data_IF_821188666124
#
_entry.id   IF_821188666124
#
_cell.length_a   1.000
_cell.length_b   1.000
_cell.length_c   1.000
_cell.angle_alpha   90.00
_cell.angle_beta   90.00
_cell.angle_gamma   90.00
#
_symmetry.space_group_name_H-M   'P 1'
#
loop_
_entity.id
_entity.type
_entity.pdbx_description
1 polymer ?
#
# COMPACT_ATOMS: atom_id res chain seq x y z
N UNK A 1 -12.36 -2.73 30.00
CA UNK A 1 -11.01 -2.57 30.44
C UNK A 1 -10.24 -2.07 29.25
N UNK A 2 -9.02 -1.17 29.81
CA UNK A 2 -8.09 -0.73 28.24
C UNK A 2 -7.27 -1.67 28.26
N UNK A 3 -6.98 -2.44 26.50
CA UNK A 3 -5.67 -3.46 26.36
C UNK A 3 -5.01 -2.70 25.27
N UNK A 4 -3.36 -3.28 25.49
CA UNK A 4 -2.66 -2.44 24.01
C UNK A 4 -1.42 -3.26 24.03
N UNK A 5 -0.86 -2.76 22.96
CA UNK A 5 0.21 -3.48 22.91
C UNK A 5 1.45 -3.15 22.03
N UNK A 6 2.43 -2.88 22.42
CA UNK A 6 3.29 -2.06 21.28
C UNK A 6 4.34 -3.06 20.56
N UNK A 7 3.78 -3.25 19.20
CA UNK A 7 4.60 -4.44 18.31
C UNK A 7 5.83 -3.74 17.54
N UNK A 8 6.32 -2.81 17.61
CA UNK A 8 7.55 -1.97 16.95
C UNK A 8 8.03 -0.24 17.83
N UNK A 9 9.34 -0.76 18.19
CA UNK A 9 9.89 0.37 18.55
C UNK A 9 11.61 0.42 17.68
N UNK A 10 11.52 1.61 17.24
CA UNK A 10 12.76 1.84 17.01
C UNK A 10 13.41 3.19 16.99
N UNK A 11 14.63 3.62 16.83
CA UNK A 11 14.91 4.71 17.68
C UNK A 11 14.59 6.05 16.76
N UNK A 12 13.93 6.11 15.24
CA UNK A 12 12.50 6.78 14.84
C UNK A 12 11.10 6.68 14.99
N UNK A 13 11.03 5.56 15.48
CA UNK A 13 9.74 5.29 15.22
C UNK A 13 9.11 4.33 16.24
N UNK A 14 7.82 4.72 16.62
CA UNK A 14 7.12 3.60 17.62
C UNK A 14 5.55 3.10 16.94
N UNK A 15 5.15 2.21 16.38
CA UNK A 15 4.01 1.06 16.34
C UNK A 15 3.19 0.26 17.30
N UNK A 16 1.94 0.28 17.63
CA UNK A 16 1.14 -0.37 18.10
C UNK A 16 -0.31 -0.28 18.25
N UNK A 17 -0.99 -0.74 19.35
CA UNK A 17 -2.28 -0.81 19.04
C UNK A 17 -3.00 -0.48 20.83
N UNK A 18 -4.14 0.04 20.78
CA UNK A 18 -4.69 0.62 21.99
C UNK A 18 -6.08 0.59 21.65
N UNK A 19 -6.84 0.03 22.96
CA UNK A 19 -8.21 -0.52 22.61
C UNK A 19 -9.06 0.00 23.91
N UNK A 20 -10.32 0.07 24.12
CA UNK A 20 -11.19 0.79 25.40
C UNK A 20 -12.68 -0.25 24.88
N UNK A 21 -12.80 -1.11 26.01
CA UNK A 21 -14.22 -1.44 25.70
C UNK A 21 -15.29 -0.81 26.24
N UNK A 22 -15.17 0.52 26.54
CA UNK A 22 -15.88 1.39 27.34
C UNK A 22 -15.97 2.39 26.46
N UNK A 23 -14.75 2.90 25.62
CA UNK A 23 -14.91 3.87 25.45
C UNK A 23 -13.84 4.19 23.59
N UNK A 24 -14.47 4.81 23.09
CA UNK A 24 -13.67 4.82 21.22
C UNK A 24 -12.58 5.38 21.58
N UNK A 25 -11.29 5.10 21.38
CA UNK A 25 -10.11 5.91 21.35
C UNK A 25 -9.88 6.15 19.89
N UNK A 26 -10.15 5.91 18.50
CA UNK A 26 -10.35 6.79 17.11
C UNK A 26 -10.21 7.82 17.24
N UNK A 27 -9.27 8.56 16.74
CA UNK A 27 -8.17 9.75 16.82
C UNK A 27 -8.04 10.59 17.80
N UNK A 28 -7.68 9.90 19.09
CA UNK A 28 -7.12 10.21 20.49
C UNK A 28 -5.69 10.09 20.39
N UNK A 29 -5.14 11.17 20.70
CA UNK A 29 -3.48 10.85 20.57
C UNK A 29 -2.55 10.18 21.65
N UNK A 30 -2.05 9.34 21.11
CA UNK A 30 -1.21 8.48 22.22
C UNK A 30 0.28 9.36 22.40
N UNK A 31 1.14 9.29 23.56
CA UNK A 31 2.04 9.69 23.20
C UNK A 31 3.43 8.56 23.83
N UNK A 32 4.54 8.78 23.26
CA UNK A 32 5.71 8.21 23.90
C UNK A 32 6.60 8.63 24.70
N UNK A 33 7.36 8.10 25.75
CA UNK A 33 8.07 9.07 26.53
C UNK A 33 9.18 7.54 27.50
N UNK A 34 10.27 8.10 27.22
CA UNK A 34 11.30 6.86 27.95
C UNK A 34 12.07 8.36 28.98
N UNK A 35 12.37 8.18 30.18
CA UNK A 35 12.32 8.50 31.72
C UNK A 35 11.64 9.96 31.71
N UNK A 36 10.13 9.55 32.14
CA UNK A 36 9.47 10.51 31.72
C UNK A 36 9.24 11.70 30.71
N UNK A 37 10.15 11.78 29.81
CA UNK A 37 10.40 13.03 29.14
C UNK A 37 9.38 12.16 27.64
N UNK A 38 8.92 12.92 27.05
CA UNK A 38 8.39 12.95 25.84
C UNK A 38 8.91 12.61 24.48
N UNK A 39 8.64 12.04 24.03
CA UNK A 39 9.98 11.64 22.88
C UNK A 39 9.10 12.05 21.15
N UNK A 40 7.88 11.79 21.54
CA UNK A 40 6.74 11.28 19.94
C UNK A 40 5.67 11.42 20.63
N UNK A 41 4.65 11.78 19.11
CA UNK A 41 3.43 11.27 19.59
C UNK A 41 2.10 11.55 18.62
N UNK A 42 1.30 10.81 18.58
CA UNK A 42 0.16 10.36 16.86
C UNK A 42 -0.77 10.09 17.96
N UNK A 43 -1.93 10.26 16.40
CA UNK A 43 -3.45 9.43 16.41
C UNK A 43 -3.59 8.18 16.75
N UNK A 44 -4.53 7.45 17.44
CA UNK A 44 -5.26 6.22 17.01
C UNK A 44 -6.13 6.31 15.66
N UNK A 45 -5.34 6.00 14.91
CA UNK A 45 -6.35 6.08 13.31
C UNK A 45 -6.30 4.97 12.69
N UNK A 46 -4.95 3.86 12.63
CA UNK A 46 -4.89 3.09 11.82
C UNK A 46 -5.49 1.81 12.17
N UNK A 47 -6.15 1.01 10.84
CA UNK A 47 -7.36 0.03 10.70
C UNK A 47 -5.94 -1.18 11.00
N UNK A 48 -6.78 -1.96 11.98
CA UNK A 48 -5.84 -3.66 11.95
C UNK A 48 -6.96 -4.51 11.74
N UNK A 49 -7.20 -5.42 10.52
CA UNK A 49 -7.87 -6.58 10.70
C UNK A 49 -7.58 -7.50 11.51
N UNK A 50 -6.50 -8.07 11.69
CA UNK A 50 -6.33 -8.99 13.02
C UNK A 50 -7.29 -8.60 14.02
N UNK A 51 -6.91 -6.92 14.42
CA UNK A 51 -7.66 -6.98 16.15
C UNK A 51 -9.29 -6.46 16.00
N UNK A 52 -9.76 -6.40 14.45
CA UNK A 52 -11.04 -6.46 14.11
C UNK A 52 -11.77 -7.62 14.29
N UNK A 53 -11.14 -9.12 13.28
CA UNK A 53 -11.19 -10.37 13.91
C UNK A 53 -11.06 -10.81 15.24
N UNK A 54 -10.53 -9.89 16.43
CA UNK A 54 -10.46 -10.50 17.72
C UNK A 54 -11.15 -10.02 18.12
N UNK A 55 -12.07 -8.99 17.24
CA UNK A 55 -13.61 -8.50 18.59
C UNK A 55 -13.38 -6.93 19.07
N UNK A 56 -11.91 -6.47 18.35
CA UNK A 56 -11.67 -5.56 19.36
C UNK A 56 -11.91 -4.02 18.61
N UNK A 57 -13.26 -3.64 19.25
CA UNK A 57 -13.41 -2.16 18.07
C UNK A 57 -14.03 -2.28 17.33
N UNK A 58 -14.08 -1.60 16.62
CA UNK A 58 -13.80 -1.61 14.82
C UNK A 58 -12.63 -1.74 14.27
N UNK A 59 -12.10 -1.93 14.90
CA UNK A 59 -10.21 -2.55 13.98
C UNK A 59 -9.60 -0.93 13.83
N UNK A 60 -10.43 0.38 14.23
CA UNK A 60 -9.00 1.16 13.96
C UNK A 60 -8.54 1.68 15.25
N UNK A 61 -7.65 0.82 16.24
CA UNK A 61 -7.46 0.87 17.50
C UNK A 61 -5.64 0.96 17.21
N UNK A 62 -5.20 1.18 15.86
CA UNK A 62 -3.50 1.12 15.53
C UNK A 62 -2.80 2.29 15.94
N UNK A 63 -1.66 2.52 16.37
CA UNK A 63 -1.28 3.70 16.41
C UNK A 63 0.56 3.26 15.35
N UNK A 64 0.86 4.60 14.99
CA UNK A 64 2.15 4.43 15.02
C UNK A 64 2.73 6.26 14.20
N UNK A 65 3.66 6.90 15.60
CA UNK A 65 4.25 7.83 15.05
C UNK A 65 5.70 8.10 14.90
N UNK A 66 6.34 8.94 14.76
CA UNK A 66 7.92 9.26 14.66
C UNK A 66 8.19 9.45 16.21
N UNK A 67 9.02 9.03 16.27
CA UNK A 67 10.18 9.76 17.94
C UNK A 67 11.21 9.93 17.64
N UNK A 68 11.85 10.35 18.53
CA UNK A 68 13.07 11.87 18.40
C UNK A 68 13.71 10.72 20.06
N UNK A 69 14.38 9.87 19.72
CA UNK A 69 15.44 9.17 20.72
C UNK A 69 16.69 9.60 20.43
N UNK A 70 17.32 10.00 21.67
CA UNK A 70 18.81 10.65 21.67
C UNK A 70 19.85 9.01 21.59
N UNK A 71 20.94 9.23 21.49
CA UNK A 71 22.00 7.93 21.11
C UNK A 71 22.08 7.08 22.62
N UNK A 72 21.87 7.60 23.43
CA UNK A 72 22.13 6.91 24.70
C UNK A 72 20.57 6.35 25.55
N UNK A 73 19.28 6.93 24.94
CA UNK A 73 17.70 6.50 25.16
C UNK A 73 17.89 4.57 24.55
N UNK A 74 17.54 3.91 25.53
CA UNK A 74 17.16 2.74 25.59
C UNK A 74 15.66 2.31 24.70
N UNK A 75 15.67 2.35 23.36
CA UNK A 75 14.33 2.42 22.85
C UNK A 75 13.00 1.33 23.74
N UNK A 76 13.79 -0.04 24.48
CA UNK A 76 13.40 -0.97 25.17
C UNK A 76 12.55 -0.36 26.49
N UNK A 77 13.14 0.86 27.18
CA UNK A 77 12.08 1.38 28.73
C UNK A 77 10.89 2.34 27.89
N UNK A 78 10.95 2.41 26.37
CA UNK A 78 9.87 3.52 25.72
C UNK A 78 8.22 2.72 26.56
N UNK A 79 7.89 3.71 26.51
CA UNK A 79 6.05 3.50 27.35
C UNK A 79 5.17 4.77 26.57
N UNK A 80 3.67 4.30 25.98
CA UNK A 80 2.99 4.86 25.43
C UNK A 80 2.02 4.67 26.02
N UNK A 81 1.83 5.55 26.67
CA UNK A 81 0.20 6.37 27.46
C UNK A 81 -0.89 7.32 25.89
N UNK A 82 -1.80 7.35 26.95
CA UNK A 82 -2.47 7.99 26.19
C UNK A 82 -2.85 9.39 26.72
N UNK A 83 -3.06 10.38 25.51
CA UNK A 83 -3.20 11.53 26.45
C UNK A 83 -3.93 12.10 27.47
N UNK A 84 -3.79 12.97 28.17
CA UNK A 84 -4.64 13.18 28.84
C UNK A 84 -5.17 12.57 29.95
N UNK A 85 -4.28 11.29 30.27
CA UNK A 85 -4.54 10.02 30.87
C UNK A 85 -3.50 9.30 31.55
N UNK A 86 -3.72 8.66 32.54
CA UNK A 86 -2.67 8.19 33.40
C UNK A 86 -2.32 6.80 33.29
N UNK A 87 -3.00 6.54 31.85
CA UNK A 87 -3.18 5.21 31.78
C UNK A 87 -1.57 4.90 30.89
N UNK A 88 -0.76 3.75 30.88
CA UNK A 88 0.18 3.66 30.56
C UNK A 88 0.52 1.68 29.88
N UNK A 89 1.05 1.73 28.59
CA UNK A 89 1.21 0.93 28.05
C UNK A 89 2.89 0.16 28.14
N UNK A 90 2.88 -0.53 28.98
CA UNK A 90 4.35 -0.66 29.27
C UNK A 90 4.57 -2.42 28.75
N UNK A 91 5.99 -2.12 27.52
CA UNK A 91 6.47 -3.29 27.03
C UNK A 91 6.78 -4.42 28.06
N UNK A 92 6.50 -5.30 28.36
CA UNK A 92 6.61 -6.46 29.14
C UNK A 92 7.60 -7.75 28.48
N UNK A 93 7.63 -7.61 27.30
CA UNK A 93 7.91 -8.83 26.36
C UNK A 93 8.57 -8.38 25.01
N UNK A 94 8.89 -7.05 24.55
CA UNK A 94 9.08 -6.94 23.31
C UNK A 94 10.51 -7.08 22.99
N UNK A 95 10.77 -7.95 21.97
CA UNK A 95 11.98 -7.94 21.30
C UNK A 95 11.90 -7.34 20.07
N UNK A 96 13.16 -6.84 20.04
CA UNK A 96 14.13 -5.80 18.86
C UNK A 96 13.91 -6.77 17.66
N UNK A 97 12.81 -6.91 16.42
CA UNK A 97 13.08 -7.53 15.42
C UNK A 97 13.79 -6.59 14.44
N UNK A 98 14.59 -7.42 13.80
CA UNK A 98 15.30 -6.37 12.66
C UNK A 98 13.87 -5.73 11.59
N UNK A 99 14.48 -4.90 10.89
CA UNK A 99 13.12 -3.99 10.16
C UNK A 99 12.68 -4.45 9.02
N UNK A 100 12.92 -6.21 8.60
CA UNK A 100 12.18 -7.10 7.56
C UNK A 100 11.70 -8.18 8.28
N UNK A 101 11.60 -8.07 9.81
CA UNK A 101 11.14 -9.55 10.46
C UNK A 101 9.24 -8.90 10.36
N UNK A 102 8.45 -8.23 9.62
CA UNK A 102 7.61 -7.47 9.78
C UNK A 102 6.87 -8.47 8.49
N UNK A 103 5.96 -9.45 8.72
CA UNK A 103 5.60 -10.79 8.31
C UNK A 103 4.25 -10.19 7.25
N UNK A 104 4.03 -11.19 6.37
CA UNK A 104 3.06 -11.19 5.07
C UNK A 104 2.03 -10.61 6.06
N UNK A 105 1.56 -10.18 7.01
CA UNK A 105 0.47 -9.45 7.42
C UNK A 105 0.87 -8.01 7.03
N UNK A 106 1.86 -7.37 6.68
CA UNK A 106 1.70 -6.14 5.84
C UNK A 106 1.57 -6.05 4.62
N UNK A 107 2.11 -7.29 3.74
CA UNK A 107 1.29 -7.03 2.60
C UNK A 107 -0.06 -6.91 2.24
N UNK A 108 -1.06 -7.38 3.45
CA UNK A 108 -2.48 -7.52 2.96
C UNK A 108 -2.96 -5.94 3.96
N UNK A 109 -2.46 -5.51 4.75
CA UNK A 109 -2.79 -3.56 5.35
C UNK A 109 -3.22 -3.41 4.23
N UNK A 110 -4.51 -2.73 4.45
CA UNK A 110 -5.31 -1.62 3.61
C UNK A 110 -5.90 -2.20 2.21
N UNK A 111 -5.47 -3.46 1.96
CA UNK A 111 -6.19 -3.96 0.77
C UNK A 111 -7.31 -5.06 0.89
N UNK A 112 -7.77 -5.79 1.82
CA UNK A 112 -8.39 -6.88 2.16
C UNK A 112 -10.10 -6.11 1.67
N UNK A 113 -10.80 -6.67 1.52
CA UNK A 113 -12.21 -6.61 0.98
C UNK A 113 -12.82 -5.96 2.60
N UNK A 114 -12.81 -6.29 3.51
CA UNK A 114 -13.56 -5.72 4.68
C UNK A 114 -12.68 -4.45 5.18
N UNK A 115 -11.75 -4.15 4.58
CA UNK A 115 -10.39 -2.99 4.87
C UNK A 115 -11.25 -2.49 3.87
N UNK A 116 -11.33 -2.34 2.62
CA UNK A 116 -11.51 -1.38 1.93
C UNK A 116 -13.54 -0.87 2.07
N UNK A 117 -13.82 -2.19 2.44
CA UNK A 117 -15.48 -1.84 2.43
C UNK A 117 -15.32 -0.83 3.84
N UNK A 118 -14.67 -0.70 4.80
CA UNK A 118 -15.32 -0.17 5.64
C UNK A 118 -14.90 1.41 5.42
N UNK A 119 -13.69 1.29 4.94
CA UNK A 119 -13.14 3.08 4.58
C UNK A 119 -14.01 3.63 3.32
N UNK A 120 -14.59 2.98 2.74
CA UNK A 120 -15.93 3.17 1.48
C UNK A 120 -16.95 3.89 2.65
N UNK A 121 -17.37 3.14 3.44
CA UNK A 121 -18.71 3.31 4.59
C UNK A 121 -18.17 4.65 5.31
N UNK A 122 -16.97 4.62 5.52
CA UNK A 122 -16.44 6.26 6.41
C UNK A 122 -16.13 6.96 5.44
N UNK A 123 -16.27 6.96 3.96
CA UNK A 123 -15.97 8.16 3.36
C UNK A 123 -14.54 8.42 2.82
N UNK A 124 -13.36 7.86 3.36
CA UNK A 124 -11.88 7.44 3.31
C UNK A 124 -12.05 7.15 1.80
N UNK A 125 -12.55 6.24 0.97
CA UNK A 125 -12.61 6.25 -0.36
C UNK A 125 -13.60 6.33 -0.93
N UNK A 126 -13.93 7.06 -2.15
CA UNK A 126 -14.92 7.51 -2.76
C UNK A 126 -15.33 6.03 -3.36
N UNK A 127 -16.41 5.71 -4.48
CA UNK A 127 -16.56 4.89 -4.91
C UNK A 127 -15.80 3.79 -6.33
N UNK A 128 -15.65 4.97 -6.96
CA UNK A 128 -14.68 4.87 -7.60
C UNK A 128 -12.87 3.76 -7.39
N UNK A 129 -12.74 4.57 -6.58
CA UNK A 129 -11.02 4.63 -5.53
C UNK A 129 -11.52 2.57 -4.85
N UNK A 130 -12.55 2.76 -4.42
CA UNK A 130 -13.09 1.54 -3.62
C UNK A 130 -12.88 0.56 -4.78
N UNK A 131 -14.21 0.11 -5.85
CA UNK A 131 -13.99 -0.49 -7.11
C UNK A 131 -12.73 -1.13 -7.34
N UNK A 132 -11.64 0.22 -7.75
CA UNK A 132 -10.63 -0.02 -8.40
C UNK A 132 -9.28 -0.81 -7.73
N UNK A 133 -9.63 -0.08 -5.98
CA UNK A 133 -8.69 -1.01 -5.06
C UNK A 133 -9.15 -2.62 -5.03
N UNK A 134 -10.99 -3.05 -4.71
CA UNK A 134 -10.76 -3.83 -4.78
C UNK A 134 -10.58 -4.88 -6.20
N UNK A 135 -10.59 -4.86 -7.10
CA UNK A 135 -10.72 -5.36 -8.12
C UNK A 135 -8.97 -5.65 -8.77
N UNK A 136 -8.57 -4.55 -8.55
CA UNK A 136 -6.83 -4.86 -8.45
C UNK A 136 -6.33 -6.26 -7.54
N UNK A 137 -6.86 -5.58 -6.31
CA UNK A 137 -7.38 -6.69 -5.18
C UNK A 137 -6.97 -8.22 -5.22
N UNK A 138 -8.32 -8.08 -6.05
CA UNK A 138 -9.04 -9.65 -6.23
C UNK A 138 -8.29 -9.98 -7.30
N UNK A 139 -8.40 -9.43 -8.39
CA UNK A 139 -8.03 -10.10 -9.83
C UNK A 139 -6.61 -10.09 -10.37
N UNK A 140 -5.86 -9.10 -9.86
CA UNK A 140 -4.19 -8.34 -10.22
C UNK A 140 -4.06 -7.73 -11.38
N UNK A 141 -5.45 -7.29 -12.02
CA UNK A 141 -5.36 -5.78 -13.14
C UNK A 141 -6.77 -5.40 -12.60
N UNK A 142 -6.61 -4.36 -13.23
CA UNK A 142 -7.69 -3.17 -13.03
C UNK A 142 -7.54 -2.00 -14.39
N UNK A 143 -8.77 -1.90 -15.54
CA UNK A 143 -8.62 -1.36 -15.98
C UNK A 143 -8.98 0.26 -15.68
N UNK A 144 -8.46 1.42 -16.19
CA UNK A 144 -9.34 2.76 -15.69
C UNK A 144 -9.30 3.72 -16.80
N UNK A 145 -10.48 4.07 -17.05
CA UNK A 145 -10.88 4.61 -18.45
C UNK A 145 -9.98 6.25 -18.77
N UNK A 146 -9.78 7.09 -19.39
CA UNK A 146 -9.10 7.96 -19.26
C UNK A 146 -9.52 9.39 -19.56
N UNK A 147 -9.33 10.21 -18.98
CA UNK A 147 -9.93 11.43 -19.70
C UNK A 147 -8.87 12.59 -19.94
N UNK A 148 -8.11 11.69 -21.63
CA UNK A 148 -6.85 12.66 -21.89
C UNK A 148 -7.60 14.28 -22.75
N UNK A 149 -7.00 15.25 -22.09
CA UNK A 149 -7.39 16.38 -22.66
C UNK A 149 -6.88 16.27 -24.27
N UNK A 150 -7.97 17.25 -25.43
CA UNK A 150 -7.19 17.09 -25.95
C UNK A 150 -6.04 17.97 -27.00
N UNK A 151 -6.13 18.80 -25.86
CA UNK A 151 -4.90 20.00 -26.22
C UNK A 151 -3.29 18.90 -26.00
N UNK A 152 -3.52 18.15 -25.56
CA UNK A 152 -1.83 16.73 -25.99
C UNK A 152 -1.53 16.88 -27.40
N UNK A 153 -0.86 16.68 -27.76
CA UNK A 153 -0.77 16.67 -29.59
C UNK A 153 0.54 15.98 -29.92
N UNK A 154 1.35 15.87 -28.92
CA UNK A 154 2.39 14.45 -29.30
C UNK A 154 2.61 13.15 -28.15
N UNK A 155 3.61 12.55 -28.70
CA UNK A 155 3.26 11.22 -28.28
C UNK A 155 3.63 11.37 -26.36
N UNK A 156 5.04 12.34 -26.36
CA UNK A 156 5.43 12.50 -25.17
C UNK A 156 4.14 13.21 -23.76
N UNK A 157 3.77 14.03 -24.51
CA UNK A 157 2.77 15.21 -23.48
C UNK A 157 1.21 14.17 -23.36
N UNK A 158 1.24 13.08 -24.23
CA UNK A 158 0.15 12.09 -23.93
C UNK A 158 0.39 11.42 -22.91
N UNK A 159 2.02 10.43 -22.67
CA UNK A 159 2.31 10.13 -21.89
C UNK A 159 2.55 10.71 -20.46
N UNK A 160 3.10 12.22 -20.45
CA UNK A 160 2.83 12.36 -19.20
C UNK A 160 1.26 12.99 -18.49
N UNK A 161 0.65 13.53 -19.20
CA UNK A 161 -1.05 13.17 -19.38
C UNK A 161 -1.59 11.49 -18.43
N UNK A 162 -0.94 10.74 -18.72
CA UNK A 162 -1.49 9.16 -18.80
C UNK A 162 -0.21 9.14 -17.05
N UNK A 163 0.63 9.34 -17.21
CA UNK A 163 1.58 8.98 -16.07
C UNK A 163 0.72 9.86 -14.74
N UNK A 164 0.69 11.15 -14.99
CA UNK A 164 -0.65 11.85 -13.76
C UNK A 164 -1.71 11.15 -13.25
N UNK A 165 -2.53 10.46 -13.72
CA UNK A 165 -3.32 9.51 -13.92
C UNK A 165 -2.92 8.51 -13.27
N UNK A 166 -1.74 7.57 -13.49
CA UNK A 166 -1.09 6.72 -13.05
C UNK A 166 -0.43 6.92 -11.82
N UNK A 167 -0.28 8.01 -11.66
CA UNK A 167 0.54 8.40 -10.72
C UNK A 167 -0.35 8.72 -8.98
N UNK A 168 -1.82 8.80 -9.50
CA UNK A 168 -2.87 9.26 -8.29
C UNK A 168 -3.39 7.92 -8.16
N UNK A 169 -3.90 6.70 -9.21
CA UNK A 169 -4.04 5.39 -8.79
C UNK A 169 -2.89 4.58 -8.29
N UNK A 170 -0.96 4.68 -8.43
CA UNK A 170 -0.25 3.92 -7.68
C UNK A 170 -0.05 4.16 -6.51
N UNK A 171 -0.39 5.53 -6.32
CA UNK A 171 0.08 6.17 -4.64
C UNK A 171 -1.21 5.81 -3.93
N UNK A 172 -2.49 6.02 -4.27
CA UNK A 172 -3.94 5.02 -3.91
C UNK A 172 -3.62 3.32 -3.68
N UNK A 173 -3.24 2.83 -4.45
CA UNK A 173 -2.75 1.58 -4.29
C UNK A 173 -1.90 0.99 -3.41
N UNK A 174 -0.66 2.29 -2.98
CA UNK A 174 0.88 1.79 -2.21
C UNK A 174 0.33 2.20 -1.40
N UNK A 175 -0.67 3.28 -0.96
CA UNK A 175 -1.09 4.03 0.55
C UNK A 175 0.08 4.54 0.83
N UNK A 176 0.68 5.06 -0.25
CA UNK A 176 2.65 6.34 0.33
C UNK A 176 2.89 7.08 -0.71
N UNK A 177 3.47 8.19 -0.67
CA UNK A 177 3.92 9.13 -1.86
C UNK A 177 5.21 8.22 -2.28
N UNK A 178 4.86 8.52 -3.82
CA UNK A 178 5.38 8.11 -5.10
C UNK A 178 6.04 9.01 -5.79
N UNK A 179 7.32 8.81 -6.53
CA UNK A 179 7.51 9.18 -8.20
C UNK A 179 7.25 8.60 -9.30
N UNK A 180 6.78 8.74 -10.24
CA UNK A 180 6.59 8.01 -11.40
C UNK A 180 7.72 8.17 -11.94
N UNK A 181 8.45 6.98 -12.75
CA UNK A 181 8.94 7.05 -14.22
C UNK A 181 8.37 6.21 -14.64
N UNK A 182 8.67 6.93 -16.25
CA UNK A 182 7.89 6.73 -17.46
C UNK A 182 9.14 6.08 -18.09
N UNK A 183 8.95 4.87 -18.21
CA UNK A 183 9.35 3.87 -19.14
C UNK A 183 8.91 3.37 -20.40
N UNK A 184 9.40 4.05 -21.66
CA UNK A 184 9.15 4.25 -22.76
C UNK A 184 9.49 2.97 -23.77
N UNK A 185 8.75 2.81 -24.83
CA UNK A 185 9.00 1.53 -25.40
C UNK A 185 9.77 0.20 -25.10
N UNK A 186 8.86 -0.12 -23.26
CA UNK A 186 9.45 -1.28 -22.65
C UNK A 186 8.26 -2.28 -23.60
N UNK A 187 9.36 -3.49 -23.20
CA UNK A 187 8.96 -4.53 -24.12
C UNK A 187 8.57 -5.86 -22.93
N UNK A 188 7.30 -6.71 -23.01
CA UNK A 188 7.19 -7.77 -22.00
C UNK A 188 8.09 -8.33 -21.47
N UNK A 189 9.46 -8.90 -22.04
CA UNK A 189 10.87 -8.96 -21.25
C UNK A 189 11.13 -8.46 -20.02
N UNK A 190 11.34 -6.77 -20.19
CA UNK A 190 11.53 -5.45 -19.35
C UNK A 190 10.74 -6.00 -18.43
N UNK A 191 9.20 -6.76 -17.88
CA UNK A 191 8.48 -6.16 -16.55
C UNK A 191 9.39 -7.17 -15.93
N UNK A 192 9.73 -8.29 -16.11
CA UNK A 192 10.64 -8.68 -15.31
C UNK A 192 11.69 -8.11 -14.19
N UNK A 193 12.40 -7.69 -14.82
CA UNK A 193 13.19 -6.76 -13.93
C UNK A 193 12.60 -5.41 -13.71
N UNK A 194 11.50 -4.68 -13.82
CA UNK A 194 10.41 -3.75 -13.24
C UNK A 194 10.19 -3.92 -12.04
N UNK A 195 9.37 -5.30 -11.96
CA UNK A 195 9.14 -6.31 -10.77
C UNK A 195 9.94 -6.52 -9.97
N UNK A 196 11.27 -6.72 -9.84
CA UNK A 196 12.07 -7.00 -8.89
C UNK A 196 12.75 -5.86 -8.48
N UNK A 197 12.90 -4.72 -8.83
CA UNK A 197 13.30 -3.61 -8.88
C UNK A 197 12.22 -2.61 -7.84
N UNK A 198 10.81 -2.49 -8.46
CA UNK A 198 9.72 -2.49 -7.80
C UNK A 198 9.65 -3.05 -6.47
N UNK A 199 10.01 -4.58 -6.36
CA UNK A 199 9.98 -5.32 -5.10
C UNK A 199 11.14 -4.48 -4.04
N UNK A 200 11.92 -4.36 -4.90
CA UNK A 200 13.47 -3.69 -3.72
C UNK A 200 13.16 -2.35 -3.12
N UNK A 201 12.27 -1.45 -4.12
CA UNK A 201 12.20 -0.51 -3.24
C UNK A 201 10.73 -0.33 -2.54
N UNK A 202 9.87 -1.09 -2.92
CA UNK A 202 8.65 -1.58 -1.84
C UNK A 202 8.10 -2.94 -1.37
N UNK A 203 8.95 -3.48 -0.65
CA UNK A 203 9.05 -4.67 -0.30
C UNK A 203 7.67 -5.09 0.44
N UNK A 204 7.18 -4.12 0.73
CA UNK A 204 5.82 -5.04 2.10
C UNK A 204 4.51 -4.53 1.14
N UNK A 205 4.49 -4.41 -0.68
CA UNK A 205 3.14 -4.18 -1.56
C UNK A 205 3.72 -4.87 -2.75
N UNK A 206 2.24 -5.02 -3.26
CA UNK A 206 2.24 -5.71 -4.19
C UNK A 206 3.30 -4.99 -5.36
N UNK A 207 3.76 -5.52 -6.36
CA UNK A 207 4.48 -4.95 -7.47
C UNK A 207 3.25 -4.45 -8.55
N UNK A 208 2.80 -3.18 -7.77
CA UNK A 208 1.98 -2.60 -9.11
C UNK A 208 2.39 -1.60 -10.21
N UNK A 209 2.37 -1.59 -11.39
CA UNK A 209 2.44 -0.48 -12.51
C UNK A 209 1.02 -0.11 -13.27
N UNK A 210 1.78 1.06 -13.73
CA UNK A 210 0.47 1.46 -14.55
C UNK A 210 1.02 0.80 -16.23
N UNK A 211 0.12 0.41 -16.79
CA UNK A 211 0.18 0.49 -18.94
C UNK A 211 -0.34 0.67 -19.60
N UNK A 212 0.30 1.47 -20.48
CA UNK A 212 -0.24 2.37 -21.59
C UNK A 212 0.35 2.31 -22.93
N UNK A 213 -0.47 2.34 -24.13
CA UNK A 213 0.39 2.75 -25.49
C UNK A 213 -0.91 3.58 -26.29
N UNK A 214 -0.09 4.11 -27.23
CA UNK A 214 -0.97 4.47 -28.42
C UNK A 214 -1.83 4.24 -28.61
N UNK A 215 -1.68 2.65 -29.19
CA UNK A 215 -2.88 1.76 -29.86
C UNK A 215 -3.82 1.06 -28.87
N UNK A 216 -4.60 0.24 -29.22
CA UNK A 216 -5.32 -0.58 -28.05
C UNK A 216 -3.87 -1.89 -28.17
N UNK A 217 -3.65 -2.24 -27.17
CA UNK A 217 -2.57 -3.65 -26.76
C UNK A 217 -4.03 -4.27 -25.90
N UNK A 218 -3.16 -5.72 -26.10
CA UNK A 218 -4.13 -6.50 -24.48
C UNK A 218 -3.22 -7.47 -24.29
N UNK A 219 -3.32 -8.05 -22.84
CA UNK A 219 -2.32 -8.85 -22.32
C UNK A 219 -3.55 -9.65 -21.31
N UNK A 220 -3.77 -11.39 -21.53
CA UNK A 220 -3.99 -11.99 -20.98
C UNK A 220 -3.16 -11.92 -19.03
N UNK A 221 -4.04 -12.25 -18.07
CA UNK A 221 -4.18 -12.21 -16.68
C UNK A 221 -4.49 -13.18 -15.93
N UNK A 222 -4.02 -14.23 -15.62
CA UNK A 222 -4.89 -15.59 -14.73
C UNK A 222 -4.90 -14.75 -13.68
N UNK A 223 -6.51 -14.42 -13.59
CA UNK A 223 -6.61 -13.38 -12.03
C UNK A 223 -6.47 -14.34 -10.88
N UNK A 224 -6.41 -13.79 -9.88
CA UNK A 224 -5.98 -14.24 -8.37
C UNK A 224 -4.63 -14.48 -8.46
N UNK A 225 -3.78 -14.74 -9.44
CA UNK A 225 -2.74 -16.06 -9.34
C UNK A 225 -1.34 -14.92 -8.63
N UNK A 226 -1.32 -13.59 -8.23
CA UNK A 226 -0.63 -13.54 -7.45
C UNK A 226 -1.14 -13.52 -5.94
N UNK A 227 -2.09 -14.05 -5.61
CA UNK A 227 -2.52 -14.45 -4.48
C UNK A 227 -1.71 -15.68 -3.76
N UNK A 228 -1.57 -16.34 -5.28
CA UNK A 228 -1.29 -18.09 -4.73
C UNK A 228 0.74 -17.77 -5.06
N UNK A 229 1.19 -17.35 -3.51
CA UNK A 229 2.99 -17.44 -3.89
C UNK A 229 3.36 -18.50 -5.04
N UNK A 230 4.01 -17.81 -5.87
CA UNK A 230 5.01 -18.52 -6.85
C UNK A 230 4.84 -19.74 -6.97
N UNK A 231 3.77 -20.39 -8.23
CA UNK A 231 4.01 -21.78 -8.30
C UNK A 231 2.54 -22.41 -9.06
N UNK A 232 1.52 -21.56 -9.38
CA UNK A 232 0.33 -21.86 -10.14
C UNK A 232 0.17 -21.93 -11.45
N UNK A 233 0.27 -22.95 -12.56
CA UNK A 233 0.07 -22.98 -13.60
C UNK A 233 -0.99 -22.62 -13.96
N UNK A 234 -1.01 -21.20 -14.66
CA UNK A 234 -2.43 -20.38 -14.79
C UNK A 234 -3.40 -21.39 -15.91
N UNK A 235 -4.59 -21.61 -14.87
CA UNK A 235 -5.31 -22.08 -16.05
C UNK A 235 -6.42 -20.88 -16.64
N UNK A 236 -6.80 -20.65 -17.31
CA UNK A 236 -7.30 -19.52 -18.24
C UNK A 236 -6.46 -18.24 -18.08
N UNK A 237 -6.55 -17.35 -18.52
CA UNK A 237 -6.59 -15.67 -18.32
C UNK A 237 -7.61 -14.92 -18.95
N UNK A 238 -7.67 -14.14 -18.65
CA UNK A 238 -8.77 -13.10 -19.07
C UNK A 238 -8.19 -11.93 -19.73
N UNK A 239 -8.51 -11.60 -20.72
CA UNK A 239 -8.00 -10.42 -21.67
C UNK A 239 -8.73 -9.23 -21.06
N UNK A 240 -7.30 -8.37 -20.82
CA UNK A 240 -7.51 -7.11 -20.67
C UNK A 240 -6.61 -6.13 -21.30
N UNK A 241 -7.72 -4.99 -22.15
CA UNK A 241 -7.26 -4.20 -23.25
C UNK A 241 -7.02 -3.11 -22.23
N UNK A 242 -5.69 -3.11 -23.12
CA UNK A 242 -5.07 -1.09 -22.62
C UNK A 242 -4.39 -0.05 -23.50
N UNK A 243 -4.06 1.24 -23.65
CA UNK A 243 -4.02 2.23 -24.44
C UNK A 243 -4.99 2.84 -25.16
N UNK A 244 -4.69 3.74 -25.74
CA UNK A 244 -5.46 5.03 -26.49
C UNK A 244 -5.85 5.89 -24.90
N UNK A 245 -7.00 5.21 -24.90
CA UNK A 245 -7.86 5.98 -23.68
C UNK A 245 -8.54 5.10 -22.08
N UNK A 246 -7.22 3.85 -22.22
CA UNK A 246 -7.23 2.88 -21.10
C UNK A 246 -6.06 3.14 -20.41
N UNK A 247 -5.85 3.17 -19.31
CA UNK A 247 -4.77 2.84 -18.14
C UNK A 247 -5.21 1.14 -17.67
N UNK A 248 -3.98 0.60 -18.08
CA UNK A 248 -4.06 -0.62 -17.55
C UNK A 248 -2.93 -0.96 -16.10
N UNK A 249 -3.40 -0.79 -14.79
CA UNK A 249 -2.83 -1.01 -13.36
C UNK A 249 -2.87 -2.70 -13.56
N UNK A 250 -1.53 -3.03 -13.36
CA UNK A 250 -1.22 -4.34 -13.39
C UNK A 250 -0.42 -4.69 -12.39
N UNK A 251 -0.55 -5.83 -11.58
CA UNK A 251 0.14 -6.29 -10.30
C UNK A 251 1.19 -7.48 -10.98
N UNK A 252 2.52 -7.36 -11.05
CA UNK A 252 3.72 -7.57 -11.91
C UNK A 252 3.58 -9.03 -10.60
N UNK A 253 2.88 -9.51 -10.01
CA UNK A 253 2.56 -10.36 -9.36
C UNK A 253 2.03 -11.97 -10.00
N UNK A 254 0.99 -11.26 -11.03
CA UNK A 254 -0.01 -11.86 -11.57
C UNK A 254 0.78 -12.55 -12.55
N UNK A 255 0.27 -13.87 -13.00
CA UNK A 255 0.40 -14.33 -14.07
C UNK A 255 0.18 -13.80 -15.32
N UNK A 256 0.76 -13.54 -16.22
CA UNK A 256 0.05 -12.58 -17.09
C UNK A 256 1.13 -13.03 -18.43
N UNK A 257 0.79 -13.06 -19.69
CA UNK A 257 0.66 -12.98 -21.33
C UNK A 257 0.34 -12.28 -22.25
N UNK A 258 1.28 -11.52 -22.72
CA UNK A 258 1.05 -10.32 -24.19
C UNK A 258 0.77 -10.99 -24.90
N UNK A 259 -0.22 -10.44 -25.92
CA UNK A 259 0.00 -10.74 -27.50
C UNK A 259 0.82 -10.28 -28.11
N UNK A 260 0.61 -11.07 -29.57
CA UNK A 260 2.16 -10.51 -30.51
C UNK A 260 2.41 -9.25 -30.95
N UNK A 261 1.21 -8.59 -30.74
CA UNK A 261 1.11 -6.89 -31.20
C UNK A 261 1.64 -6.13 -30.46
N UNK A 262 2.20 -6.57 -28.82
CA UNK A 262 2.32 -5.78 -27.66
C UNK A 262 4.06 -5.97 -27.64
N UNK A 263 4.86 -6.78 -28.95
CA UNK A 263 6.04 -6.73 -29.01
C UNK A 263 6.42 -5.32 -30.25
N UNK A 264 5.68 -4.45 -30.77
CA UNK A 264 5.71 -2.81 -30.74
C UNK A 264 6.31 -2.14 -29.54
N UNK A 265 6.21 -2.35 -28.49
CA UNK A 265 6.45 -1.54 -27.11
C UNK A 265 5.27 -1.00 -26.76
N UNK A 266 5.52 -0.89 -25.21
CA UNK A 266 4.24 0.08 -24.81
C UNK A 266 4.99 0.86 -23.49
N UNK A 267 4.35 1.96 -22.92
CA UNK A 267 4.68 2.81 -22.00
C UNK A 267 4.49 2.01 -20.43
N UNK A 268 5.34 2.38 -19.40
CA UNK A 268 5.29 1.78 -18.33
C UNK A 268 5.59 2.67 -17.70
N UNK A 269 4.48 2.97 -16.45
CA UNK A 269 4.53 4.03 -15.47
C UNK A 269 5.09 3.15 -14.29
N UNK A 270 5.98 3.34 -13.75
CA UNK A 270 7.00 2.24 -12.39
C UNK A 270 6.87 3.35 -11.11
N UNK A 271 6.05 3.12 -10.07
CA UNK A 271 6.82 3.82 -8.69
C UNK A 271 7.87 3.80 -8.29
N UNK A 272 8.85 4.80 -8.29
CA UNK A 272 9.60 5.00 -7.18
C UNK A 272 9.54 5.50 -5.97
N UNK A 273 10.65 5.41 -4.96
CA UNK A 273 10.57 6.13 -3.76
C UNK A 273 10.58 7.62 -4.42
N UNK A 274 9.88 8.61 -3.75
CA UNK A 274 11.02 9.82 -3.43
C UNK A 274 12.10 10.47 -3.19
N UNK A 275 13.27 11.10 -3.60
CA UNK A 275 14.42 11.35 -3.12
C UNK A 275 14.32 11.71 -1.64
N UNK A 276 14.89 11.79 -0.90
CA UNK A 276 15.21 12.10 0.49
C UNK A 276 15.53 13.35 0.98
#
# INVERSE_FOLDING_TARGET
MIRGHIDFVSRGRVEGWIFCEKLALTGQTVLAFVDDQCVGGGPVERFRQDLLDAGLGDGVVGFGFPVALEPWHDPRTLDVRLDGSSLQLKQSDARLVPRDSVGEDRRRQGRDPVALAFMHQRGWLDRAQYEALRTLGEFGAHVQALRLDGRARTPAELAEAVALVAGEELELYLMQPIEIEIVEEAKPADLAAIRRETRAAFPFVPPIVGLWARTRLHVNVAEGSHLEGTGGRAVGGVEYGFGERHLLMLDLDAAHTFLEEARSGFTVFVPRRPAP
#
